data_IF_858563527526
#
_entry.id   IF_858563527526
#
_cell.length_a   1.000
_cell.length_b   1.000
_cell.length_c   1.000
_cell.angle_alpha   90.00
_cell.angle_beta   90.00
_cell.angle_gamma   90.00
#
_symmetry.space_group_name_H-M   'P 1'
#
loop_
_entity.id
_entity.type
_entity.pdbx_description
1 polymer ?
#
# COMPACT_ATOMS: atom_id res chain seq x y z
N UNK A 1 -32.11 8.13 -10.29
CA UNK A 1 -31.10 8.65 -9.22
C UNK A 1 -30.72 7.40 -8.61
N UNK A 2 -29.21 7.05 -8.98
CA UNK A 2 -28.85 6.27 -8.42
C UNK A 2 -29.00 6.23 -6.69
N UNK A 3 -28.96 5.28 -6.26
CA UNK A 3 -29.14 5.38 -4.59
C UNK A 3 -27.66 5.32 -4.22
N UNK A 4 -26.82 5.88 -3.49
CA UNK A 4 -26.04 5.51 -3.34
C UNK A 4 -25.87 5.17 -2.11
N UNK A 5 -25.29 3.41 -2.13
CA UNK A 5 -25.75 2.11 -0.89
C UNK A 5 -24.41 2.64 -0.49
N UNK A 6 -24.47 3.64 0.97
CA UNK A 6 -23.55 3.72 2.17
C UNK A 6 -23.07 2.20 2.62
N UNK A 7 -21.76 2.40 1.71
CA UNK A 7 -20.88 1.45 2.00
C UNK A 7 -20.85 1.27 3.88
N UNK A 8 -21.39 0.41 4.70
CA UNK A 8 -20.70 0.30 5.84
C UNK A 8 -19.09 0.68 6.16
N UNK A 9 -19.05 0.25 7.40
CA UNK A 9 -17.85 0.91 8.24
C UNK A 9 -16.56 0.45 7.83
N UNK A 10 -16.27 -0.63 7.24
CA UNK A 10 -15.25 -1.07 6.20
C UNK A 10 -14.48 0.30 5.26
N UNK A 11 -13.59 0.79 5.69
CA UNK A 11 -12.73 1.78 5.05
C UNK A 11 -12.17 1.27 3.91
N UNK A 12 -12.79 0.90 2.76
CA UNK A 12 -11.99 0.57 1.66
C UNK A 12 -10.66 1.65 1.04
N UNK A 13 -10.02 0.69 0.76
CA UNK A 13 -8.52 1.20 0.52
C UNK A 13 -8.16 1.94 -0.66
N UNK A 14 -8.49 3.29 -0.47
CA UNK A 14 -8.91 4.32 -1.77
C UNK A 14 -6.97 4.91 -2.82
N UNK A 15 -6.34 5.10 -1.70
CA UNK A 15 -5.17 5.56 -1.81
C UNK A 15 -4.55 4.58 -2.12
N UNK A 16 -2.95 4.89 -3.36
CA UNK A 16 -2.05 4.18 -3.72
C UNK A 16 -0.75 4.35 -2.37
N UNK A 17 -0.51 3.56 -2.21
CA UNK A 17 0.48 3.87 -1.62
C UNK A 17 2.30 3.74 -2.52
N UNK A 18 2.49 4.19 -1.53
CA UNK A 18 4.37 5.13 -2.50
C UNK A 18 5.46 4.51 -1.85
N UNK A 19 6.71 4.47 -2.80
CA UNK A 19 8.26 3.97 -2.73
C UNK A 19 8.94 4.98 -2.52
N UNK A 20 10.13 5.34 -1.80
CA UNK A 20 11.25 6.41 -2.02
C UNK A 20 11.86 5.36 -2.86
N UNK A 21 12.95 6.79 -3.70
CA UNK A 21 14.21 6.08 -4.42
C UNK A 21 14.69 4.72 -4.07
N UNK A 22 15.52 4.52 -2.63
CA UNK A 22 15.84 3.40 -1.85
C UNK A 22 14.81 2.32 -2.21
N UNK A 23 13.73 2.36 -2.18
CA UNK A 23 12.99 1.05 -1.81
C UNK A 23 12.06 0.64 -3.18
N UNK A 24 12.63 1.70 -3.98
CA UNK A 24 11.72 1.47 -5.37
C UNK A 24 11.80 -0.23 -6.32
N UNK A 25 10.75 -0.18 -6.30
CA UNK A 25 10.59 -1.82 -6.81
C UNK A 25 10.30 -3.11 -5.83
N UNK A 26 10.62 -2.78 -4.64
CA UNK A 26 10.51 -3.91 -3.66
C UNK A 26 9.25 -4.13 -3.55
N UNK A 27 8.77 -5.76 -2.91
CA UNK A 27 7.61 -5.93 -2.37
C UNK A 27 7.43 -5.57 -1.37
N UNK A 28 6.27 -4.65 -0.73
CA UNK A 28 6.21 -4.42 0.85
C UNK A 28 5.60 -5.20 1.53
N UNK A 29 5.72 -6.62 0.67
CA UNK A 29 5.44 -7.73 2.04
C UNK A 29 6.95 -8.68 2.07
N UNK A 30 7.85 -8.69 1.33
CA UNK A 30 9.04 -9.09 1.06
C UNK A 30 10.15 -8.82 1.36
N UNK A 31 10.49 -7.49 1.00
CA UNK A 31 11.27 -6.76 0.52
C UNK A 31 12.07 -6.87 -0.65
N UNK A 32 11.69 -7.89 -1.18
CA UNK A 32 12.66 -8.56 -2.43
C UNK A 32 12.18 -7.45 -3.56
N UNK A 33 13.08 -7.75 -4.77
CA UNK A 33 13.53 -6.44 -5.75
C UNK A 33 12.66 -8.25 -6.55
N UNK A 34 11.35 -8.03 -7.09
CA UNK A 34 10.95 -9.24 -7.87
C UNK A 34 9.65 -8.53 -8.87
N UNK A 35 9.28 -9.24 -9.86
CA UNK A 35 8.33 -8.34 -10.70
C UNK A 35 7.26 -7.97 -10.34
N UNK A 36 6.67 -6.86 -10.22
CA UNK A 36 5.47 -5.88 -9.72
C UNK A 36 4.60 -6.29 -10.53
N UNK A 37 3.40 -6.29 -10.10
CA UNK A 37 2.34 -7.01 -10.42
C UNK A 37 1.04 -6.65 -10.03
N UNK A 38 0.93 -6.33 -8.89
CA UNK A 38 -0.12 -5.65 -8.19
C UNK A 38 0.20 -4.17 -7.22
N UNK A 39 -1.01 -3.30 -7.95
CA UNK A 39 -0.44 -1.89 -7.25
C UNK A 39 -0.92 -2.10 -5.54
N UNK A 40 -0.15 -1.16 -4.97
CA UNK A 40 -0.22 -1.10 -3.43
C UNK A 40 -1.29 -0.39 -2.83
N UNK A 41 -2.03 -0.64 -2.26
CA UNK A 41 -4.05 0.42 -2.00
C UNK A 41 -2.83 0.39 -0.09
N UNK A 42 -3.85 1.77 0.04
CA UNK A 42 -3.86 1.80 2.05
C UNK A 42 -4.87 3.05 2.02
N UNK A 43 -5.08 2.63 3.48
CA UNK A 43 -6.36 3.07 3.88
C UNK A 43 -5.71 4.72 3.96
N UNK A 44 -7.38 5.76 3.84
CA UNK A 44 -7.43 6.89 4.12
C UNK A 44 -6.37 7.14 5.45
N UNK A 45 -6.43 6.66 6.59
CA UNK A 45 -6.05 6.84 7.73
C UNK A 45 -4.36 6.69 7.49
N UNK A 46 -4.05 5.35 6.93
CA UNK A 46 -2.28 5.94 6.38
C UNK A 46 -1.83 6.85 5.32
N UNK A 47 -3.11 7.04 4.59
CA UNK A 47 -2.33 8.49 3.78
C UNK A 47 -2.99 9.69 4.42
N UNK A 48 -3.26 9.89 5.80
CA UNK A 48 -3.91 11.38 5.83
C UNK A 48 -2.24 12.33 6.76
N UNK A 49 -2.59 13.52 6.70
CA UNK A 49 -1.84 14.37 7.35
C UNK A 49 -0.30 14.24 6.43
N UNK A 50 0.75 14.15 7.90
CA UNK A 50 2.20 14.16 7.64
C UNK A 50 2.45 12.87 7.00
N UNK A 51 1.64 11.70 6.60
CA UNK A 51 1.96 9.94 6.56
C UNK A 51 1.74 10.14 5.20
N UNK A 52 1.00 11.11 4.73
CA UNK A 52 0.62 11.17 3.07
C UNK A 52 1.95 11.24 2.09
N UNK A 53 1.73 10.44 1.03
CA UNK A 53 2.75 10.55 0.28
C UNK A 53 4.30 10.20 0.58
N UNK A 54 4.01 9.31 2.21
CA UNK A 54 5.59 8.32 2.54
C UNK A 54 5.93 7.09 1.49
N UNK A 55 6.82 6.69 1.78
CA UNK A 55 7.29 5.41 1.75
C UNK A 55 6.70 4.24 2.52
N UNK A 56 6.27 3.04 2.15
CA UNK A 56 4.98 2.33 2.62
C UNK A 56 6.09 1.11 3.67
N UNK A 57 7.26 1.13 3.11
CA UNK A 57 8.31 0.49 3.66
C UNK A 57 9.58 1.20 5.05
N UNK A 58 9.90 2.06 4.53
CA UNK A 58 10.37 2.79 5.33
C UNK A 58 9.95 4.14 6.20
N UNK A 59 9.24 4.92 5.33
CA UNK A 59 8.25 5.97 5.80
C UNK A 59 9.34 7.59 5.49
N UNK A 60 9.81 7.50 4.72
CA UNK A 60 10.72 7.89 4.09
C UNK A 60 9.38 8.85 2.96
N UNK A 61 10.28 9.94 1.61
CA UNK A 61 9.73 10.61 0.97
C UNK A 61 9.53 9.93 -0.40
N UNK A 62 7.99 9.53 -0.64
CA UNK A 62 7.63 8.52 -1.33
C UNK A 62 7.52 9.29 -2.96
N UNK A 63 8.31 8.94 -3.47
CA UNK A 63 8.71 9.40 -4.92
C UNK A 63 7.72 8.34 -6.23
N UNK A 64 7.69 6.54 -6.07
CA UNK A 64 7.10 6.23 -7.19
C UNK A 64 5.89 5.27 -6.47
N UNK A 65 4.97 4.72 -7.51
CA UNK A 65 3.88 3.89 -6.69
C UNK A 65 4.70 2.70 -6.41
N UNK A 66 4.21 2.20 -5.38
CA UNK A 66 4.27 0.73 -4.32
C UNK A 66 3.47 -0.40 -5.16
N UNK A 67 4.31 -1.28 -5.33
CA UNK A 67 4.03 -2.74 -5.92
C UNK A 67 4.15 -3.84 -5.17
N UNK A 68 3.04 -4.63 -5.17
CA UNK A 68 3.11 -6.57 -4.39
C UNK A 68 3.91 -7.54 -5.68
N UNK A 69 4.53 -8.02 -5.61
CA UNK A 69 5.23 -9.30 -6.26
C UNK A 69 4.37 -10.41 -6.65
N UNK A 70 4.47 -10.68 -7.61
CA UNK A 70 3.24 -11.75 -8.34
C UNK A 70 3.00 -13.04 -7.06
N UNK A 71 4.79 -13.12 -6.68
CA UNK A 71 4.32 -14.25 -5.48
C UNK A 71 3.46 -14.03 -4.62
N UNK A 72 3.58 -13.52 -4.08
CA UNK A 72 2.58 -12.80 -2.21
C UNK A 72 1.21 -12.79 -3.09
N UNK A 73 1.20 -11.70 -4.61
CA UNK A 73 -0.34 -11.99 -4.70
C UNK A 73 -0.99 -13.49 -4.96
N UNK A 74 -0.20 -14.23 -5.53
CA UNK A 74 -0.61 -15.74 -5.89
C UNK A 74 -0.72 -16.31 -4.46
N UNK A 75 -0.47 -15.96 -3.72
CA UNK A 75 -0.14 -16.21 -1.56
C UNK A 75 -1.69 -15.71 -1.25
N UNK A 76 -2.28 -14.91 -1.69
CA UNK A 76 -3.09 -13.95 -1.14
C UNK A 76 -2.49 -13.46 0.53
N UNK A 77 -1.57 -12.69 0.54
CA UNK A 77 -0.74 -12.21 0.86
C UNK A 77 -0.75 -10.22 0.81
N UNK A 78 -1.63 -9.87 0.24
CA UNK A 78 -1.62 -8.63 -0.34
C UNK A 78 -2.85 -8.35 0.26
N UNK A 79 -3.95 -9.24 0.25
CA UNK A 79 -5.74 -9.28 0.93
C UNK A 79 -5.14 -9.21 2.37
N UNK A 80 -4.65 -9.26 3.02
CA UNK A 80 -4.44 -9.73 4.49
C UNK A 80 -3.36 -8.46 4.93
N UNK A 81 -2.62 -7.87 4.38
CA UNK A 81 -1.45 -7.04 5.06
C UNK A 81 -1.95 -5.70 4.90
N UNK A 82 -3.15 -5.16 4.94
CA UNK A 82 -3.77 -3.29 4.11
C UNK A 82 -3.71 -2.50 5.23
N UNK A 83 -3.25 -2.66 6.73
CA UNK A 83 -3.09 -2.47 8.10
C UNK A 83 -1.75 -2.09 8.39
N UNK A 84 -0.42 -2.25 7.38
CA UNK A 84 0.39 -1.76 8.16
C UNK A 84 0.65 -0.34 8.33
N UNK A 85 1.13 0.07 9.78
CA UNK A 85 1.50 1.30 10.24
C UNK A 85 2.73 1.29 9.84
N UNK A 86 2.95 2.45 9.35
CA UNK A 86 4.33 2.89 9.30
C UNK A 86 5.44 2.79 10.03
N UNK A 87 6.52 2.26 10.09
CA UNK A 87 7.92 2.44 11.02
C UNK A 87 7.67 1.55 12.13
N UNK A 88 7.17 0.59 12.58
CA UNK A 88 8.12 -0.14 13.39
C UNK A 88 9.01 -0.75 12.85
N UNK A 89 10.08 -0.19 13.38
CA UNK A 89 11.22 -1.43 13.51
C UNK A 89 11.14 -2.69 14.21
#
# INVERSE_FOLDING_TARGET
IVQEEDPGPYKHPTAIGRQCEKCDGRCVICDSYVRPCTLVRICDECNYGSYQGRCVICGGPGVSDAYYCKKCTIQEKDVSKMSKKFGSA
#
